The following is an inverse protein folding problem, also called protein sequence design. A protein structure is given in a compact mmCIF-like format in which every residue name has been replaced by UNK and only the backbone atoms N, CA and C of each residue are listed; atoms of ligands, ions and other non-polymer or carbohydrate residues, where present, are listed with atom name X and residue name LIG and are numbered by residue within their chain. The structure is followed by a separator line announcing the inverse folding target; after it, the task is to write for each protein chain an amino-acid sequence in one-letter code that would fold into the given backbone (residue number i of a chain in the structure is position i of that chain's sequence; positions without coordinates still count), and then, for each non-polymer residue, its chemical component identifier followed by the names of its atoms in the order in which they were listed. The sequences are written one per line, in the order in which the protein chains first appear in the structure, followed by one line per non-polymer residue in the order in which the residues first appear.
data_IF_284593158283
#
_entry.id   IF_284593158283
#
_cell.length_a   1.000
_cell.length_b   1.000
_cell.length_c   1.000
_cell.angle_alpha   90.00
_cell.angle_beta   90.00
_cell.angle_gamma   90.00
#
_symmetry.space_group_name_H-M   'P 1'
#
loop_
_entity.id
_entity.type
_entity.pdbx_description
1 polymer ?
#
# COMPACT_ATOMS: atom_id res chain seq x y z
N UNK A 1 -9.47 -20.75 2.67
CA UNK A 1 -8.49 -20.40 1.35
C UNK A 1 -7.80 -18.98 1.67
N UNK A 2 -6.08 -18.97 1.31
CA UNK A 2 -5.73 -17.33 1.14
C UNK A 2 -5.00 -17.74 0.17
N UNK A 3 -4.73 -16.65 -0.18
CA UNK A 3 -2.71 -16.67 -1.61
C UNK A 3 -1.56 -16.06 -0.33
N UNK A 4 -0.92 -16.42 -0.77
CA UNK A 4 0.24 -16.12 0.20
C UNK A 4 1.56 -15.67 -1.14
N UNK A 5 2.57 -14.41 -0.41
CA UNK A 5 2.88 -13.95 -1.82
C UNK A 5 4.53 -13.74 -1.21
N UNK A 6 5.17 -14.72 -1.45
CA UNK A 6 7.03 -14.88 -1.32
C UNK A 6 7.59 -14.09 -2.14
N UNK A 7 7.14 -14.15 -3.50
CA UNK A 7 7.86 -13.24 -4.38
C UNK A 7 8.40 -11.59 -4.17
N UNK A 8 6.57 -11.27 -3.37
CA UNK A 8 6.78 -9.87 -2.80
C UNK A 8 7.94 -9.76 -1.69
N UNK A 9 7.82 -10.63 -0.80
CA UNK A 9 9.05 -10.42 0.06
C UNK A 9 10.49 -10.54 -0.64
N UNK A 10 10.90 -11.63 -1.45
CA UNK A 10 11.84 -11.58 -1.84
C UNK A 10 12.25 -10.10 -3.01
N UNK A 11 11.14 -9.82 -3.50
CA UNK A 11 11.16 -8.33 -4.21
C UNK A 11 11.89 -7.13 -2.90
N UNK A 12 11.21 -7.36 -1.95
CA UNK A 12 11.46 -6.05 -1.09
C UNK A 12 13.06 -6.34 -0.23
N UNK A 13 13.22 -7.76 0.12
CA UNK A 13 14.87 -7.86 0.39
C UNK A 13 15.53 -7.75 -1.02
N UNK A 14 15.47 -7.68 -2.10
CA UNK A 14 16.37 -7.51 -2.75
C UNK A 14 16.32 -5.88 -3.02
N UNK A 15 15.36 -5.16 -3.04
CA UNK A 15 15.37 -3.88 -2.71
C UNK A 15 16.14 -3.34 -1.72
N UNK A 16 16.10 -3.82 -0.69
CA UNK A 16 17.22 -3.45 0.28
C UNK A 16 18.48 -3.35 0.00
N UNK A 17 18.80 -4.39 -0.57
CA UNK A 17 20.28 -4.59 -0.79
C UNK A 17 20.94 -3.51 -1.75
N UNK A 18 19.93 -3.44 -3.08
CA UNK A 18 20.16 -1.95 -3.55
C UNK A 18 19.89 -0.94 -3.16
N UNK A 19 19.22 -0.92 -1.64
CA UNK A 19 19.53 0.68 -1.57
C UNK A 19 20.68 0.77 -0.46
N UNK A 20 20.88 -0.26 0.46
CA UNK A 20 21.96 0.11 0.71
C UNK A 20 23.31 -0.34 0.60
N UNK A 21 23.57 -0.50 -0.82
CA UNK A 21 24.79 -0.47 -1.50
C UNK A 21 25.01 0.51 -2.31
N UNK A 22 24.06 1.46 -2.18
CA UNK A 22 24.10 2.97 -2.78
C UNK A 22 24.31 3.89 -1.46
N UNK A 23 24.02 5.21 -1.45
CA UNK A 23 23.95 6.28 -0.47
C UNK A 23 23.03 5.80 0.54
N UNK A 24 22.29 5.35 0.69
CA UNK A 24 21.16 5.37 1.15
C UNK A 24 19.84 5.59 0.14
N UNK A 25 18.62 5.05 0.84
CA UNK A 25 17.57 5.61 0.29
C UNK A 25 16.56 5.12 1.07
N UNK A 26 15.45 5.44 0.62
CA UNK A 26 13.91 5.14 0.95
C UNK A 26 12.95 4.57 -0.09
N UNK A 27 12.09 3.96 -0.12
CA UNK A 27 10.78 3.94 -1.09
C UNK A 27 9.92 3.66 0.13
N UNK A 28 8.94 4.18 -0.71
CA UNK A 28 7.12 4.01 -0.53
C UNK A 28 7.04 3.23 -1.27
N UNK A 29 5.53 2.69 -0.95
CA UNK A 29 5.07 1.68 -1.56
C UNK A 29 2.93 2.09 -1.49
N UNK A 30 2.59 2.50 -2.67
CA UNK A 30 0.86 2.65 -2.47
C UNK A 30 0.26 1.74 -2.79
N UNK A 31 -0.54 0.87 -2.46
CA UNK A 31 -1.35 -0.18 -2.79
C UNK A 31 -2.67 -0.74 -1.78
N UNK A 32 -3.72 -1.21 -2.11
CA UNK A 32 -4.65 -1.65 -1.05
C UNK A 32 -4.19 -3.17 -0.68
N UNK A 33 -4.81 -3.16 0.33
CA UNK A 33 -4.66 -3.97 1.47
C UNK A 33 -4.47 -4.02 2.51
N UNK A 34 -4.36 -4.85 3.86
CA UNK A 34 -4.42 -4.94 4.88
C UNK A 34 -2.66 -5.57 5.65
N UNK A 35 -2.94 -4.77 7.50
CA UNK A 35 -2.06 -5.44 8.29
C UNK A 35 -2.83 -7.03 8.36
N UNK A 36 -1.85 -7.85 8.63
CA UNK A 36 -1.60 -9.40 8.52
C UNK A 36 -3.57 -9.67 9.54
N UNK A 37 -3.50 -9.07 10.54
CA UNK A 37 -4.97 -9.33 11.14
C UNK A 37 -5.67 -9.25 10.42
N UNK A 38 -6.01 -8.09 9.47
CA UNK A 38 -7.35 -8.23 8.88
C UNK A 38 -7.08 -8.63 7.37
N UNK A 39 -6.04 -9.41 6.95
CA UNK A 39 -5.23 -9.97 5.61
C UNK A 39 -5.97 -11.09 5.63
N UNK A 40 -5.82 -11.70 7.08
CA UNK A 40 -6.40 -12.89 7.23
C UNK A 40 -7.53 -13.25 8.22
N UNK A 41 -8.68 -12.03 8.20
CA UNK A 41 -9.76 -12.44 9.13
C UNK A 41 -10.11 -13.80 8.24
N UNK A 42 -11.25 -14.05 9.73
CA UNK A 42 -12.08 -15.45 9.70
C UNK A 42 -13.22 -15.37 8.38
N UNK A 43 -13.62 -13.87 8.15
CA UNK A 43 -14.27 -13.64 7.38
C UNK A 43 -14.15 -13.32 6.24
N UNK A 44 -12.24 -13.31 5.63
CA UNK A 44 -11.84 -14.17 4.09
C UNK A 44 -11.69 -14.96 3.93
N UNK A 45 -12.58 -15.71 4.55
CA UNK A 45 -12.31 -17.66 4.14
C UNK A 45 -11.75 -17.61 2.86
N UNK A 46 -12.19 -16.97 1.62
CA UNK A 46 -11.80 -17.19 0.08
C UNK A 46 -10.92 -16.75 -0.32
N UNK A 47 -9.88 -15.44 1.01
CA UNK A 47 -9.05 -14.73 0.05
C UNK A 47 -9.19 -13.08 0.08
N UNK A 48 -8.11 -12.71 -0.84
CA UNK A 48 -8.43 -11.61 -1.98
C UNK A 48 -8.31 -11.22 -3.07
N UNK A 49 -8.47 -12.59 -3.77
CA UNK A 49 -7.60 -12.86 -5.36
C UNK A 49 -9.06 -12.39 -6.29
N UNK A 50 -9.44 -11.21 -6.73
CA UNK A 50 -10.09 -10.77 -7.60
C UNK A 50 -9.92 -10.49 -9.14
N UNK A 51 -10.82 -11.00 -10.23
CA UNK A 51 -10.17 -11.45 -11.73
C UNK A 51 -11.53 -10.01 -12.28
N UNK A 52 -11.00 -9.40 -12.69
CA UNK A 52 -11.43 -7.97 -13.70
C UNK A 52 -11.54 -8.00 -15.45
N UNK A 53 -12.42 -8.25 -15.96
CA UNK A 53 -12.83 -8.45 -17.54
C UNK A 53 -13.97 -7.42 -17.94
N UNK A 54 -13.86 -6.37 -18.46
CA UNK A 54 -14.84 -5.65 -19.10
C UNK A 54 -15.55 -5.33 -18.06
N UNK A 55 -15.42 -4.89 -17.24
CA UNK A 55 -15.75 -3.57 -15.90
C UNK A 55 -16.61 -4.79 -15.01
N UNK A 56 -16.47 -6.41 -14.84
CA UNK A 56 -17.12 -6.91 -14.45
C UNK A 56 -16.03 -7.86 -13.14
N UNK A 57 -16.32 -8.54 -12.14
CA UNK A 57 -15.73 -8.80 -11.10
C UNK A 57 -16.23 -10.12 -11.21
N UNK A 58 -15.08 -11.53 -11.17
CA UNK A 58 -15.17 -12.66 -10.50
C UNK A 58 -13.98 -13.50 -9.83
N UNK A 59 -13.99 -14.40 -9.17
CA UNK A 59 -13.09 -14.96 -7.99
C UNK A 59 -12.18 -16.23 -9.28
N UNK A 60 -12.40 -16.57 -9.99
CA UNK A 60 -12.18 -17.66 -10.72
C UNK A 60 -10.99 -17.19 -12.00
N UNK A 61 -9.17 -17.40 -11.27
CA UNK A 61 -8.15 -17.12 -11.99
C UNK A 61 -8.13 -17.78 -13.28
N UNK A 62 -8.85 -19.31 -13.39
CA UNK A 62 -8.57 -20.07 -14.33
C UNK A 62 -9.48 -19.68 -15.51
N UNK A 63 -10.25 -19.21 -15.36
CA UNK A 63 -11.65 -18.50 -16.33
C UNK A 63 -10.74 -17.75 -17.55
N UNK A 64 -10.75 -17.50 -18.95
CA UNK A 64 -10.24 -16.98 -19.62
C UNK A 64 -9.01 -15.97 -19.45
N UNK A 65 -8.24 -17.30 -19.49
CA UNK A 65 -6.72 -17.11 -19.06
C UNK A 65 -5.74 -15.93 -20.19
N UNK A 66 -5.18 -14.94 -19.61
CA UNK A 66 -4.71 -13.87 -19.97
C UNK A 66 -5.16 -12.97 -20.85
N UNK A 67 -6.30 -13.06 -20.79
CA UNK A 67 -7.71 -11.94 -20.93
C UNK A 67 -8.13 -10.95 -19.98
N UNK A 68 -7.65 -11.00 -18.82
CA UNK A 68 -8.58 -10.67 -17.48
C UNK A 68 -7.28 -9.87 -16.78
N UNK A 69 -7.33 -8.80 -15.95
CA UNK A 69 -6.83 -8.31 -14.66
C UNK A 69 -6.91 -9.22 -13.71
N UNK A 70 -5.84 -9.69 -12.88
CA UNK A 70 -5.93 -10.68 -11.62
C UNK A 70 -5.42 -10.25 -10.51
N UNK A 71 -6.05 -9.67 -9.80
CA UNK A 71 -5.43 -8.53 -8.28
C UNK A 71 -5.78 -9.27 -7.04
N UNK A 72 -5.17 -9.18 -6.07
CA UNK A 72 -4.79 -9.89 -4.77
C UNK A 72 -4.45 -8.35 -3.86
N UNK A 73 -5.03 -8.58 -2.35
CA UNK A 73 -4.49 -7.17 -1.75
C UNK A 73 -3.27 -7.60 -1.52
N UNK A 74 -2.11 -6.74 -0.94
CA UNK A 74 -1.41 -6.69 -0.03
C UNK A 74 -1.11 -6.96 1.42
N UNK A 75 -0.39 -8.01 1.49
CA UNK A 75 0.05 -8.14 3.37
C UNK A 75 1.06 -7.18 3.69
N UNK A 76 0.69 -5.93 4.08
CA UNK A 76 1.19 -4.97 4.41
C UNK A 76 2.75 -5.52 5.90
N UNK A 77 2.37 -6.32 6.49
CA UNK A 77 2.94 -6.91 7.44
C UNK A 77 4.08 -7.67 7.20
N UNK A 78 4.00 -8.49 5.84
CA UNK A 78 4.63 -9.17 4.94
C UNK A 78 5.76 -8.94 4.78
N UNK A 79 5.29 -7.25 3.93
CA UNK A 79 6.09 -6.31 3.60
C UNK A 79 7.35 -6.02 4.33
N UNK A 80 6.74 -5.57 5.30
CA UNK A 80 7.05 -4.77 7.14
C UNK A 80 8.55 -5.53 7.57
N UNK A 81 7.84 -6.75 7.83
CA UNK A 81 8.78 -7.81 7.93
C UNK A 81 9.93 -8.20 7.29
N UNK A 82 9.77 -8.20 6.08
CA UNK A 82 10.15 -8.52 5.27
C UNK A 82 11.61 -7.67 4.70
N UNK A 83 11.21 -6.16 4.94
CA UNK A 83 12.03 -5.06 4.97
C UNK A 83 12.69 -5.56 6.50
N UNK A 84 12.50 -5.26 7.57
CA UNK A 84 13.21 -4.73 8.60
C UNK A 84 14.09 -5.71 8.43
N UNK A 85 13.80 -7.44 8.15
CA UNK A 85 14.64 -8.64 8.17
C UNK A 85 16.21 -8.26 7.11
N UNK A 86 15.57 -7.25 5.96
CA UNK A 86 16.35 -6.99 5.15
C UNK A 86 17.16 -6.04 5.92
N UNK A 87 17.35 -5.45 7.13
CA UNK A 87 17.72 -4.45 7.86
C UNK A 87 17.55 -2.61 7.33
N UNK A 88 16.32 -2.49 6.51
CA UNK A 88 15.33 -1.47 6.41
C UNK A 88 14.97 -1.00 7.46
N UNK A 89 14.06 0.21 7.90
CA UNK A 89 13.53 0.63 9.03
C UNK A 89 12.12 0.82 8.05
N UNK A 90 11.06 0.67 9.01
CA UNK A 90 9.65 0.97 8.80
C UNK A 90 9.44 2.71 8.79
N UNK A 91 9.95 3.79 7.95
CA UNK A 91 9.40 5.26 8.38
C UNK A 91 7.65 4.91 8.64
N UNK A 92 6.75 4.30 8.01
CA UNK A 92 5.49 4.78 8.67
C UNK A 92 4.65 3.57 8.14
N UNK A 93 3.36 3.46 8.33
CA UNK A 93 1.92 3.12 7.49
C UNK A 93 0.65 3.61 7.32
N UNK A 94 0.56 4.33 7.17
CA UNK A 94 -0.97 5.06 6.85
C UNK A 94 -1.77 4.86 5.74
N UNK A 95 -3.31 5.23 5.69
CA UNK A 95 -4.10 5.22 4.42
C UNK A 95 -3.62 6.52 3.51
N UNK A 96 -4.33 6.28 2.16
CA UNK A 96 -3.19 7.22 1.23
C UNK A 96 -3.91 8.54 1.67
N UNK A 97 -5.43 8.88 1.97
CA UNK A 97 -6.13 10.17 2.73
C UNK A 97 -5.24 10.94 3.43
N UNK A 98 -4.45 10.02 4.69
CA UNK A 98 -3.21 10.65 5.59
C UNK A 98 -1.85 11.19 4.92
N UNK A 99 -2.24 10.24 3.94
CA UNK A 99 -0.65 10.45 3.82
C UNK A 99 -0.30 11.48 2.66
N UNK A 100 -1.27 11.90 2.00
CA UNK A 100 -1.47 12.87 0.74
C UNK A 100 -2.11 14.66 1.43
N UNK A 101 -2.45 14.11 2.83
CA UNK A 101 -3.07 15.28 3.26
C UNK A 101 -2.14 15.73 4.26
N UNK A 102 -1.17 15.13 5.13
CA UNK A 102 -0.04 15.50 5.59
C UNK A 102 1.31 15.81 4.67
N UNK A 103 1.06 15.48 3.34
CA UNK A 103 2.05 16.03 2.61
C UNK A 103 1.54 18.02 1.54
N UNK A 104 0.24 17.87 1.96
CA UNK A 104 -0.07 19.88 2.40
C UNK A 104 -1.53 19.39 1.08
N UNK A 105 -2.11 18.21 0.77
CA UNK A 105 -3.50 18.08 -0.55
C UNK A 105 -4.30 19.43 -0.20
N UNK A 106 -4.56 19.13 1.38
CA UNK A 106 -5.58 19.97 1.39
C UNK A 106 -5.46 21.48 1.17
N UNK A 107 -4.01 22.31 1.07
CA UNK A 107 -3.62 23.34 0.80
C UNK A 107 -3.47 23.88 -0.53
N UNK A 108 -3.25 22.55 -1.34
CA UNK A 108 -3.38 22.18 -2.50
C UNK A 108 -4.50 22.75 -3.50
N UNK A 109 -5.63 21.86 -2.83
CA UNK A 109 -7.00 21.51 -2.93
C UNK A 109 -8.02 23.26 -2.91
N UNK A 110 -7.67 23.87 -2.45
CA UNK A 110 -7.40 25.43 -1.62
C UNK A 110 -7.69 26.22 -3.03
N UNK A 111 -6.50 26.41 -3.52
CA UNK A 111 -6.35 26.90 -4.47
C UNK A 111 -6.56 26.31 -6.31
N UNK A 112 -6.96 25.19 -6.08
CA UNK A 112 -7.46 24.30 -7.17
C UNK A 112 -9.09 24.45 -7.85
N UNK A 113 -8.62 24.47 -9.24
CA UNK A 113 -10.15 24.88 -10.09
C UNK A 113 -11.08 23.70 -9.27
N UNK A 114 -12.53 23.84 -9.44
CA UNK A 114 -13.65 23.07 -9.12
C UNK A 114 -13.07 21.52 -9.78
N UNK A 115 -13.08 21.30 -11.12
CA UNK A 115 -12.67 19.67 -11.71
C UNK A 115 -11.39 19.22 -11.17
N UNK A 116 -10.50 20.10 -10.37
CA UNK A 116 -9.04 19.11 -10.16
C UNK A 116 -9.88 19.19 -8.64
N UNK A 117 -10.19 19.82 -7.80
CA UNK A 117 -11.07 19.62 -6.40
C UNK A 117 -12.10 17.99 -6.32
N UNK A 118 -12.60 18.35 -7.61
CA UNK A 118 -13.32 16.89 -7.64
C UNK A 118 -12.78 15.59 -7.59
N UNK A 119 -11.86 15.68 -8.47
CA UNK A 119 -10.28 14.84 -8.78
C UNK A 119 -9.80 14.41 -7.75
N UNK A 120 -9.32 15.52 -7.30
CA UNK A 120 -7.97 15.03 -5.86
C UNK A 120 -9.08 14.55 -4.41
N UNK A 121 -10.58 14.54 -4.10
CA UNK A 121 -11.62 14.40 -3.62
C UNK A 121 -11.57 12.79 -3.62
N UNK A 122 -11.66 12.33 -4.79
CA UNK A 122 -11.75 11.08 -4.49
C UNK A 122 -10.45 9.98 -4.29
N UNK A 123 -9.23 10.67 -4.00
CA UNK A 123 -7.80 10.16 -3.75
C UNK A 123 -8.16 10.15 -2.14
N UNK A 124 -8.84 11.28 -0.95
CA UNK A 124 -8.80 11.15 0.15
C UNK A 124 -10.48 10.74 0.46
N UNK A 125 -10.88 10.09 -0.33
CA UNK A 125 -12.56 10.12 0.35
C UNK A 125 -12.46 8.84 0.63
N UNK A 126 -13.15 7.89 1.97
CA UNK A 126 -12.89 7.05 3.18
C UNK A 126 -13.74 6.06 2.13
N UNK A 127 -15.03 6.03 1.06
CA UNK A 127 -15.10 5.58 0.57
C UNK A 127 -15.08 4.74 -0.94
N UNK A 128 -14.00 5.53 -1.34
CA UNK A 128 -13.40 5.47 -2.31
C UNK A 128 -11.76 5.01 -2.34
N UNK A 129 -10.68 6.32 -3.01
CA UNK A 129 -9.12 5.74 -2.59
C UNK A 129 -8.63 5.82 -0.99
N UNK A 130 -9.08 6.72 -0.47
CA UNK A 130 -8.83 7.56 0.13
C UNK A 130 -8.63 6.58 1.67
N UNK A 131 -9.53 5.37 2.17
CA UNK A 131 -9.29 4.42 3.31
C UNK A 131 -8.89 3.14 2.57
N UNK A 132 -9.11 2.99 1.35
CA UNK A 132 -8.60 1.64 0.36
C UNK A 132 -7.18 1.32 0.28
N UNK A 133 -6.75 2.49 -0.57
CA UNK A 133 -4.73 2.31 -0.38
C UNK A 133 -4.54 2.88 0.69
N UNK A 134 -3.44 1.92 1.08
CA UNK A 134 -2.18 2.37 1.99
C UNK A 134 -1.09 2.27 1.40
N UNK A 135 -0.39 2.89 2.57
CA UNK A 135 1.07 3.72 1.87
C UNK A 135 2.21 3.02 3.43
N UNK A 136 3.17 2.79 3.01
CA UNK A 136 4.51 2.00 3.62
C UNK A 136 5.68 2.93 3.27
N UNK A 137 6.26 3.21 4.04
CA UNK A 137 7.38 3.96 3.98
C UNK A 137 8.52 3.01 4.78
N UNK A 138 9.46 2.66 4.02
CA UNK A 138 10.70 1.66 4.20
C UNK A 138 11.95 2.92 3.98
N UNK A 139 13.24 2.32 4.64
CA UNK A 139 14.37 3.64 4.49
C UNK A 139 15.51 2.57 4.70
N UNK A 140 16.84 3.34 4.64
CA UNK A 140 17.99 2.38 4.87
C UNK A 140 18.45 2.98 7.14
N UNK A 141 17.70 3.68 7.11
CA UNK A 141 17.80 5.08 8.44
C UNK A 141 16.21 5.35 8.77
N UNK A 142 16.21 5.64 9.84
CA UNK A 142 15.25 5.62 10.83
C UNK A 142 15.19 7.58 10.36
N UNK A 143 16.35 7.92 10.66
CA UNK A 143 16.49 9.38 10.37
C UNK A 143 15.67 10.50 9.61
N UNK A 144 15.51 9.40 8.25
CA UNK A 144 14.31 10.25 7.52
C UNK A 144 13.07 10.70 7.81
N UNK A 145 13.02 11.88 7.75
CA UNK A 145 11.76 12.77 7.61
C UNK A 145 10.91 12.41 6.80
N UNK A 146 9.79 11.66 7.63
CA UNK A 146 8.51 11.55 6.52
C UNK A 146 7.70 11.61 7.01
N UNK A 147 7.17 13.04 6.60
CA UNK A 147 6.16 13.82 6.83
C UNK A 147 4.83 13.30 6.36
N UNK A 148 5.20 12.47 5.09
CA UNK A 148 3.66 11.82 4.66
C UNK A 148 3.10 11.01 6.05
N UNK A 149 3.31 10.61 7.36
CA UNK A 149 3.31 10.30 8.39
C UNK A 149 3.05 10.52 9.57
N UNK A 150 2.99 12.08 9.59
CA UNK A 150 3.13 12.82 10.84
C UNK A 150 1.84 12.75 11.78
N UNK A 151 0.88 12.37 11.02
CA UNK A 151 -0.69 12.32 11.66
C UNK A 151 -1.23 10.67 11.29
N UNK A 152 -1.82 10.01 11.52
CA UNK A 152 -2.72 9.08 11.12
C UNK A 152 -2.03 7.65 10.83
N UNK A 153 0.07 8.08 11.38
CA UNK A 153 0.04 6.49 11.55
C UNK A 153 -0.34 5.27 11.93
N UNK A 154 -0.66 4.13 11.37
CA UNK A 154 -0.79 3.01 12.07
C UNK A 154 0.09 1.95 11.91
N UNK A 155 1.40 2.12 12.40
CA UNK A 155 2.27 1.32 12.20
C UNK A 155 2.52 0.26 13.26
N UNK A 156 1.60 0.41 14.17
CA UNK A 156 1.42 -0.59 15.86
C UNK A 156 0.46 -1.86 15.16
N UNK A 157 0.22 -1.33 14.01
CA UNK A 157 -1.17 -2.54 13.32
C UNK A 157 -0.47 -3.51 12.67
N UNK A 158 1.05 -3.28 12.10
CA UNK A 158 1.64 -4.17 11.45
C UNK A 158 2.74 -5.19 12.22
#
# INVERSE_FOLDING_TARGET
LTEIHPQGEAFIASLAERLKAGRGGAAFFLDYGFPEGEYFHPQRHMGTVMCHQLHKAHADPLVAVGQKDITAHVNFTGVALAAQNAGLEVLGYTCQAWFLLNLGLAERMAEASLAERSQAQRLVNEHEMGELFKVIGLATSADWAAQGFDRGDRSHRL
#
